data_IF_811333551434
#
_entry.id   IF_811333551434
#
_cell.length_a   1.000
_cell.length_b   1.000
_cell.length_c   1.000
_cell.angle_alpha   90.00
_cell.angle_beta   90.00
_cell.angle_gamma   90.00
#
_symmetry.space_group_name_H-M   'P 1'
#
loop_
_entity.id
_entity.type
_entity.pdbx_description
1 polymer ?
#
# COMPACT_ATOMS: atom_id res chain seq x y z
N UNK A 1 -43.90 13.90 -3.50
CA UNK A 1 -44.00 12.63 -4.16
C UNK A 1 -42.71 12.72 -4.79
N UNK A 2 -41.70 13.13 -4.11
CA UNK A 2 -40.21 13.38 -4.84
C UNK A 2 -38.92 12.49 -3.81
N UNK A 3 -38.21 11.48 -3.30
CA UNK A 3 -37.86 10.61 -2.86
C UNK A 3 -37.36 9.13 -2.58
N UNK A 4 -37.68 8.48 -3.98
CA UNK A 4 -37.26 6.71 -3.80
C UNK A 4 -35.85 6.72 -4.56
N UNK A 5 -35.87 7.50 -5.52
CA UNK A 5 -35.06 7.37 -6.66
C UNK A 5 -33.03 6.97 -6.34
N UNK A 6 -33.00 7.46 -5.33
CA UNK A 6 -31.33 7.14 -4.56
C UNK A 6 -30.69 6.00 -4.28
N UNK A 7 -31.35 5.64 -3.50
CA UNK A 7 -31.45 4.45 -2.45
C UNK A 7 -31.12 2.92 -3.31
N UNK A 8 -31.68 3.09 -4.31
CA UNK A 8 -31.37 1.62 -5.22
C UNK A 8 -29.73 2.18 -6.21
N UNK A 9 -29.27 3.20 -5.72
CA UNK A 9 -27.65 3.11 -6.19
C UNK A 9 -26.79 2.57 -5.83
N UNK A 10 -27.17 2.10 -4.41
CA UNK A 10 -25.95 1.65 -3.63
C UNK A 10 -26.06 0.08 -3.63
N UNK A 11 -26.75 -0.62 -3.53
CA UNK A 11 -27.22 -1.94 -3.54
C UNK A 11 -27.16 -2.64 -5.20
N UNK A 12 -26.71 -1.40 -6.10
CA UNK A 12 -26.37 -2.17 -7.47
C UNK A 12 -24.83 -1.95 -7.79
N UNK A 13 -24.37 -3.26 -8.48
CA UNK A 13 -23.09 -3.63 -8.17
C UNK A 13 -22.57 -2.45 -9.31
N UNK A 14 -21.28 -1.30 -8.71
CA UNK A 14 -20.79 -0.71 -9.56
C UNK A 14 -20.29 -0.81 -10.66
N UNK A 15 -20.18 -0.21 -11.57
CA UNK A 15 -20.29 -0.04 -13.27
C UNK A 15 -18.51 -0.46 -12.77
N UNK A 16 -18.18 -1.27 -14.03
CA UNK A 16 -16.85 -1.54 -14.36
C UNK A 16 -15.38 -0.71 -14.76
N UNK A 17 -15.95 0.73 -15.38
CA UNK A 17 -15.34 1.77 -15.22
C UNK A 17 -14.89 2.43 -14.22
N UNK A 18 -16.22 2.82 -13.17
CA UNK A 18 -15.92 3.39 -11.64
C UNK A 18 -14.87 2.12 -10.58
N UNK A 19 -15.39 1.05 -10.93
CA UNK A 19 -14.01 0.09 -10.46
C UNK A 19 -12.53 0.82 -11.08
N UNK A 20 -12.45 0.87 -12.22
CA UNK A 20 -11.16 1.18 -12.91
C UNK A 20 -10.51 2.99 -12.22
N UNK A 21 -11.68 3.58 -12.63
CA UNK A 21 -10.82 4.62 -11.82
C UNK A 21 -10.65 4.80 -10.19
N UNK A 22 -11.26 4.13 -9.29
CA UNK A 22 -11.62 3.53 -7.88
C UNK A 22 -9.85 3.06 -7.91
N UNK A 23 -9.48 2.29 -8.60
CA UNK A 23 -8.76 1.24 -8.05
C UNK A 23 -7.06 2.10 -8.47
N UNK A 24 -7.43 2.69 -9.49
CA UNK A 24 -5.51 3.31 -9.71
C UNK A 24 -5.71 4.69 -8.66
N UNK A 25 -6.57 5.00 -8.41
CA UNK A 25 -6.53 6.19 -7.12
C UNK A 25 -4.79 6.18 -6.40
N UNK A 26 -4.90 4.49 -6.01
CA UNK A 26 -3.67 4.49 -4.69
C UNK A 26 -2.27 3.97 -5.66
N UNK A 27 -2.06 4.53 -6.77
CA UNK A 27 -1.04 4.02 -7.51
C UNK A 27 0.20 4.90 -7.16
N UNK A 28 0.24 6.06 -6.99
CA UNK A 28 1.15 6.97 -6.70
C UNK A 28 1.81 6.30 -5.17
N UNK A 29 1.03 6.41 -4.56
CA UNK A 29 1.39 5.60 -3.23
C UNK A 29 2.11 4.17 -3.14
N UNK A 30 1.63 3.22 -3.75
CA UNK A 30 2.09 2.02 -4.29
C UNK A 30 3.22 2.13 -4.96
N UNK A 31 3.58 3.14 -5.98
CA UNK A 31 5.20 2.85 -6.56
C UNK A 31 6.34 3.41 -5.72
N UNK A 32 5.61 4.52 -4.60
CA UNK A 32 6.41 5.31 -4.22
C UNK A 32 6.82 4.67 -2.83
N UNK A 33 5.98 3.67 -2.26
CA UNK A 33 6.07 2.64 -1.42
C UNK A 33 6.85 1.75 -1.70
N UNK A 34 6.80 0.94 -2.88
CA UNK A 34 7.55 0.19 -3.73
C UNK A 34 9.57 0.54 -3.53
N UNK A 35 9.37 2.01 -4.09
CA UNK A 35 10.49 2.23 -4.30
C UNK A 35 11.24 2.55 -2.24
N UNK A 36 10.30 3.37 -2.10
CA UNK A 36 10.70 3.46 -0.47
C UNK A 36 11.21 2.20 0.22
N UNK A 37 10.32 1.09 0.31
CA UNK A 37 11.04 -0.05 0.66
C UNK A 37 12.48 -0.71 -0.23
N UNK A 38 12.57 -0.49 -1.01
CA UNK A 38 13.17 -1.28 -2.13
C UNK A 38 14.94 -0.79 -2.01
N UNK A 39 14.87 0.59 -2.21
CA UNK A 39 16.08 1.34 -2.70
C UNK A 39 16.33 2.38 -1.54
N UNK A 40 15.27 2.91 -0.80
CA UNK A 40 16.07 3.89 0.16
C UNK A 40 17.12 3.81 1.03
N UNK A 41 16.86 2.50 1.77
CA UNK A 41 18.27 2.19 2.64
C UNK A 41 19.24 2.33 1.98
N UNK A 42 19.29 1.26 0.55
CA UNK A 42 20.08 1.03 -0.18
C UNK A 42 21.01 2.11 -0.73
N UNK A 43 19.97 3.35 -0.93
CA UNK A 43 20.29 4.97 -0.90
C UNK A 43 21.04 5.65 -0.01
N UNK A 44 20.69 5.43 0.71
CA UNK A 44 20.94 6.15 2.24
C UNK A 44 22.56 5.60 2.68
N UNK A 45 22.71 4.63 2.51
CA UNK A 45 24.22 3.78 2.47
C UNK A 45 25.02 4.34 1.70
N UNK A 46 24.74 4.09 0.23
CA UNK A 46 25.60 4.33 -0.70
C UNK A 46 26.25 5.73 -0.46
N UNK A 47 25.39 6.76 -0.43
CA UNK A 47 25.46 8.57 0.07
C UNK A 47 26.58 8.34 0.84
N UNK A 48 26.93 7.27 1.76
CA UNK A 48 27.80 7.35 2.78
C UNK A 48 26.88 7.28 4.70
N UNK A 49 25.70 7.34 4.61
CA UNK A 49 25.00 7.47 6.15
C UNK A 49 25.59 6.21 6.61
N UNK A 50 25.44 6.22 8.06
CA UNK A 50 25.81 4.95 8.30
C UNK A 50 24.57 3.91 8.67
N UNK A 51 24.61 2.63 8.57
CA UNK A 51 23.10 1.55 8.58
C UNK A 51 22.14 2.01 9.82
N UNK A 52 22.99 2.62 10.94
CA UNK A 52 21.71 3.08 11.97
C UNK A 52 21.47 4.58 11.70
N UNK A 53 21.99 5.46 10.57
CA UNK A 53 21.34 6.62 10.50
C UNK A 53 20.36 6.23 9.49
N UNK A 54 20.72 5.61 8.59
CA UNK A 54 19.35 5.46 7.58
C UNK A 54 18.48 4.69 8.19
N UNK A 55 18.79 3.55 8.83
CA UNK A 55 17.71 3.08 10.01
C UNK A 55 16.74 4.18 10.68
N UNK A 56 17.54 5.28 10.94
CA UNK A 56 16.67 6.10 11.76
C UNK A 56 15.53 7.13 10.95
N UNK A 57 16.29 7.35 9.66
CA UNK A 57 15.31 8.14 8.53
C UNK A 57 14.41 7.31 8.05
N UNK A 58 14.37 5.56 8.19
CA UNK A 58 13.27 4.71 7.85
C UNK A 58 12.36 4.89 9.01
N UNK A 59 12.55 4.49 10.30
CA UNK A 59 12.04 4.97 11.02
C UNK A 59 11.19 6.51 11.83
N UNK A 60 11.73 7.05 11.11
CA UNK A 60 11.01 8.68 11.44
C UNK A 60 9.43 8.40 10.46
N UNK A 61 9.85 8.32 9.45
CA UNK A 61 8.64 7.83 8.42
C UNK A 61 7.90 6.87 8.97
N UNK A 62 8.16 5.43 9.54
CA UNK A 62 6.69 4.79 10.04
C UNK A 62 6.13 5.82 11.33
N UNK A 63 6.77 6.02 11.81
CA UNK A 63 6.92 7.03 13.24
C UNK A 63 5.72 7.82 12.71
N UNK A 64 5.97 8.82 11.66
CA UNK A 64 4.72 9.75 11.10
C UNK A 64 3.85 9.12 10.42
N UNK A 65 3.64 7.62 9.67
CA UNK A 65 2.78 7.45 9.00
C UNK A 65 1.87 7.22 10.08
N UNK A 66 2.18 6.11 11.16
CA UNK A 66 1.09 5.72 12.29
C UNK A 66 0.66 7.14 13.06
N UNK A 67 1.17 7.99 13.41
CA UNK A 67 0.51 9.38 13.78
C UNK A 67 -0.46 10.08 13.24
N UNK A 68 0.22 10.12 11.41
CA UNK A 68 -0.84 10.95 10.25
C UNK A 68 -1.86 10.38 10.61
N UNK A 69 -1.83 8.47 9.91
CA UNK A 69 -3.01 8.03 9.85
C UNK A 69 -4.26 8.40 10.50
N UNK A 70 -3.91 8.43 12.54
CA UNK A 70 -5.23 8.66 13.14
C UNK A 70 -5.65 9.93 13.09
N UNK A 71 -4.52 10.69 13.07
CA UNK A 71 -4.87 12.43 12.72
C UNK A 71 -6.17 12.35 11.52
N UNK A 72 -5.27 11.78 10.00
CA UNK A 72 -6.28 11.79 8.94
C UNK A 72 -7.41 11.36 9.05
N UNK A 73 -7.98 10.16 10.09
CA UNK A 73 -9.04 9.63 10.36
C UNK A 73 -10.16 10.73 11.11
N UNK A 74 -9.40 11.13 11.71
CA UNK A 74 -10.30 12.24 12.89
C UNK A 74 -10.58 13.50 12.05
N UNK A 75 -9.53 13.82 11.05
CA UNK A 75 -10.10 15.05 10.21
C UNK A 75 -10.91 14.81 9.06
N UNK A 76 -11.01 13.72 8.43
CA UNK A 76 -11.85 13.33 7.99
C UNK A 76 -13.11 13.07 8.35
N UNK A 77 -13.41 12.58 9.89
CA UNK A 77 -14.46 12.18 10.18
C UNK A 77 -15.07 13.81 10.64
N UNK A 78 -14.71 14.79 10.59
CA UNK A 78 -14.87 16.07 10.82
C UNK A 78 -14.90 17.38 9.97
N UNK A 79 -14.10 17.35 8.68
CA UNK A 79 -14.23 18.12 7.99
C UNK A 79 -14.81 17.25 6.48
N UNK A 80 -14.56 15.92 6.58
CA UNK A 80 -15.19 15.32 5.37
C UNK A 80 -14.46 15.67 4.05
N UNK A 81 -15.20 15.60 2.59
CA UNK A 81 -13.92 15.80 1.15
C UNK A 81 -13.16 15.08 1.08
N UNK A 82 -13.37 13.24 1.11
CA UNK A 82 -12.49 12.17 0.64
C UNK A 82 -11.55 12.63 -0.26
N UNK A 83 -11.90 13.48 -1.36
CA UNK A 83 -10.69 14.00 -2.78
C UNK A 83 -9.92 15.00 -2.34
N UNK A 84 -10.26 15.54 -1.56
CA UNK A 84 -9.40 16.61 -1.11
C UNK A 84 -8.54 16.22 -0.20
N UNK A 85 -8.78 15.53 0.29
CA UNK A 85 -7.51 15.02 1.60
C UNK A 85 -7.11 14.38 0.97
N UNK A 86 -7.25 13.34 -0.42
CA UNK A 86 -6.40 12.42 -1.01
C UNK A 86 -5.62 13.21 -2.15
N UNK A 87 -6.22 13.98 -2.61
CA UNK A 87 -5.30 15.09 -3.60
C UNK A 87 -4.00 16.05 -2.67
N UNK A 88 -4.67 16.60 -1.72
CA UNK A 88 -3.38 17.12 -0.84
C UNK A 88 -2.68 16.06 -0.16
N UNK A 89 -2.63 14.62 -0.04
CA UNK A 89 -2.32 13.83 0.56
C UNK A 89 -0.91 13.51 -0.54
N UNK A 90 -1.67 13.20 -1.82
CA UNK A 90 -0.64 12.73 -3.20
C UNK A 90 0.07 13.83 -3.08
N UNK A 91 -0.45 15.39 -3.75
CA UNK A 91 0.70 16.07 -4.27
C UNK A 91 1.70 16.55 -3.02
N UNK A 92 1.20 16.14 -1.64
CA UNK A 92 2.40 16.28 -0.34
C UNK A 92 3.50 15.05 -0.84
N UNK A 93 3.01 13.64 -1.14
CA UNK A 93 3.24 12.71 -1.80
C UNK A 93 4.68 12.99 -2.56
N UNK A 94 4.04 13.65 -3.88
CA UNK A 94 4.81 14.28 -5.14
C UNK A 94 5.75 14.90 -4.71
N UNK A 95 5.78 16.18 -3.36
CA UNK A 95 7.10 17.30 -3.53
C UNK A 95 7.75 15.83 -2.74
N UNK A 96 7.58 15.72 -1.86
CA UNK A 96 8.24 15.32 -0.54
C UNK A 96 9.11 14.00 -1.12
N UNK A 97 8.43 13.38 -1.89
CA UNK A 97 9.66 12.03 -2.30
C UNK A 97 10.34 12.12 -3.25
N UNK A 98 10.11 13.37 -4.15
CA UNK A 98 11.32 14.17 -4.73
C UNK A 98 12.03 14.96 -3.97
N UNK A 99 12.04 15.13 -2.64
CA UNK A 99 13.12 15.63 -2.15
C UNK A 99 13.75 14.61 -1.30
N UNK A 100 13.26 13.69 -0.83
CA UNK A 100 13.67 12.34 -0.24
C UNK A 100 15.41 11.46 -1.01
N UNK A 101 14.65 11.56 -2.23
CA UNK A 101 16.05 11.01 -2.96
C UNK A 101 16.89 12.52 -3.76
N UNK A 102 16.42 13.80 -3.26
CA UNK A 102 16.86 15.21 -4.07
C UNK A 102 17.68 16.00 -3.21
N UNK A 103 18.78 14.63 -2.40
CA UNK A 103 19.99 15.34 -1.75
C UNK A 103 19.46 16.29 -0.13
N UNK A 104 20.47 16.40 0.59
CA UNK A 104 20.33 17.44 1.85
C UNK A 104 19.57 18.87 1.78
N UNK A 105 18.66 19.47 1.25
CA UNK A 105 18.32 20.56 1.16
C UNK A 105 18.85 21.58 2.36
N UNK A 106 18.79 20.99 3.63
CA UNK A 106 19.17 21.87 4.84
C UNK A 106 20.79 21.83 4.78
N UNK A 107 21.05 20.86 4.30
CA UNK A 107 22.94 20.87 4.14
C UNK A 107 23.39 22.24 3.34
N UNK A 108 22.73 22.10 2.08
CA UNK A 108 23.11 23.36 1.62
C UNK A 108 22.41 24.93 1.73
N UNK A 109 21.72 24.96 2.77
CA UNK A 109 21.20 26.21 3.61
C UNK A 109 22.07 26.79 4.61
N UNK A 110 22.74 25.63 5.33
CA UNK A 110 23.45 25.68 6.62
C UNK A 110 24.81 25.57 6.32
N UNK A 111 25.23 25.31 5.17
CA UNK A 111 26.70 24.87 4.64
C UNK A 111 27.72 23.78 5.47
N UNK A 112 26.91 23.00 6.58
CA UNK A 112 27.83 22.18 7.59
C UNK A 112 27.34 20.71 6.74
N UNK A 113 28.20 20.26 6.64
CA UNK A 113 28.45 19.20 6.10
C UNK A 113 28.14 17.22 7.51
N UNK A 114 27.74 17.75 8.48
CA UNK A 114 27.59 17.17 9.32
C UNK A 114 26.68 16.02 9.09
N UNK A 115 26.88 14.53 9.19
CA UNK A 115 26.43 13.32 9.40
C UNK A 115 24.77 13.29 9.80
N UNK A 116 24.90 13.87 11.08
CA UNK A 116 24.06 14.35 11.76
C UNK A 116 22.58 15.57 11.57
N UNK A 117 23.24 16.46 10.45
CA UNK A 117 22.29 17.59 9.64
C UNK A 117 22.03 16.90 8.47
N UNK A 118 22.30 15.94 7.88
CA UNK A 118 22.10 14.93 6.89
C UNK A 118 21.12 14.38 7.15
N UNK A 119 20.73 13.25 8.56
CA UNK A 119 20.27 12.14 8.95
C UNK A 119 18.77 13.03 9.33
N UNK A 120 19.09 14.28 10.13
CA UNK A 120 17.73 15.43 10.36
C UNK A 120 17.02 15.93 9.22
N UNK A 121 17.79 15.95 7.86
CA UNK A 121 17.39 16.34 6.69
C UNK A 121 16.57 15.57 5.32
N UNK A 122 17.09 14.08 5.98
CA UNK A 122 16.48 13.10 5.01
C UNK A 122 15.05 12.64 6.23
N UNK A 123 15.83 12.48 7.83
CA UNK A 123 14.29 12.11 8.70
C UNK A 123 12.83 13.07 8.67
N UNK A 124 12.95 14.77 8.34
CA UNK A 124 11.88 15.99 8.31
C UNK A 124 11.40 15.29 6.63
N UNK A 125 12.01 14.84 5.47
CA UNK A 125 11.31 13.86 4.36
C UNK A 125 10.42 12.99 4.45
N UNK A 126 11.30 12.27 4.98
CA UNK A 126 10.36 11.11 5.44
C UNK A 126 9.23 10.85 6.16
N UNK A 127 9.27 11.88 7.27
CA UNK A 127 7.95 12.00 7.92
C UNK A 127 6.91 12.40 7.10
N UNK A 128 7.36 13.92 6.28
CA UNK A 128 6.46 14.48 5.64
C UNK A 128 5.51 13.98 4.71
N UNK A 129 6.49 12.99 3.77
CA UNK A 129 6.44 11.59 2.67
C UNK A 129 5.09 10.99 3.42
N UNK A 130 5.41 10.08 4.34
CA UNK A 130 4.36 9.47 5.31
C UNK A 130 3.18 9.70 5.79
N UNK A 131 3.72 11.29 6.20
CA UNK A 131 2.33 11.75 6.72
C UNK A 131 1.23 12.19 4.96
N UNK A 132 1.64 12.76 4.06
CA UNK A 132 0.93 12.31 2.75
C UNK A 132 0.92 11.24 2.51
N UNK A 133 1.13 10.00 2.59
CA UNK A 133 1.11 8.76 2.17
C UNK A 133 -0.08 7.86 2.92
N UNK A 134 -0.17 8.19 4.55
CA UNK A 134 -1.26 8.14 5.39
C UNK A 134 -2.75 8.95 5.12
N UNK A 135 -1.69 10.14 4.68
CA UNK A 135 -3.76 11.16 4.52
C UNK A 135 -3.96 10.35 2.78
N UNK A 136 -3.85 9.94 1.94
CA UNK A 136 -4.38 9.70 0.53
C UNK A 136 -4.60 8.36 1.27
N UNK A 137 -3.80 7.07 1.79
CA UNK A 137 -4.44 6.15 1.85
C UNK A 137 -5.86 5.88 2.94
N UNK A 138 -5.80 6.71 4.11
CA UNK A 138 -6.99 7.15 4.55
C UNK A 138 -8.27 7.04 3.94
N UNK A 139 -7.83 7.94 3.18
CA UNK A 139 -9.32 8.64 2.38
C UNK A 139 -9.19 8.03 1.38
N UNK A 140 -8.67 7.23 0.76
CA UNK A 140 -9.03 6.46 -0.13
C UNK A 140 -9.50 4.92 -0.18
N UNK A 141 -9.49 4.72 1.03
CA UNK A 141 -9.83 3.22 1.89
C UNK A 141 -11.04 3.74 2.26
N UNK A 142 -11.44 4.72 2.90
CA UNK A 142 -13.11 4.56 3.48
C UNK A 142 -13.78 5.66 2.58
N UNK A 143 -13.33 5.73 1.20
CA UNK A 143 -14.33 5.87 0.15
C UNK A 143 -15.08 4.50 -0.38
N UNK A 144 -14.51 3.50 0.26
CA UNK A 144 -15.09 2.18 -0.65
C UNK A 144 -16.59 2.10 0.45
N UNK A 145 -16.59 2.37 1.29
CA UNK A 145 -17.62 1.98 2.23
C UNK A 145 -18.93 2.96 2.19
N UNK A 146 -18.29 3.94 1.32
CA UNK A 146 -19.08 5.29 1.11
C UNK A 146 -19.81 5.29 -0.66
N UNK A 147 -19.26 4.03 -0.98
CA UNK A 147 -19.27 3.94 -2.97
C UNK A 147 -20.30 2.52 -2.52
N UNK A 148 -20.26 1.10 -1.86
CA UNK A 148 -20.59 0.35 -1.57
C UNK A 148 -21.25 -0.20 -0.54
N UNK A 149 -22.38 -1.00 -0.14
CA UNK A 149 -22.91 -1.74 1.14
C UNK A 149 -22.71 -3.35 0.55
N UNK A 150 -22.44 -2.96 -0.76
CA UNK A 150 -22.81 -4.88 -0.73
C UNK A 150 -21.47 -5.73 -0.96
N UNK A 151 -21.27 -6.95 -0.22
CA UNK A 151 -20.16 -7.57 0.03
C UNK A 151 -18.90 -7.82 -1.45
N UNK A 152 -20.05 -8.34 -2.33
CA UNK A 152 -19.41 -8.97 -4.00
C UNK A 152 -18.66 -7.33 -4.30
N UNK A 153 -19.53 -6.06 -4.31
CA UNK A 153 -18.80 -5.18 -4.72
C UNK A 153 -17.51 -4.66 -4.04
N UNK A 154 -17.34 -4.82 -2.28
CA UNK A 154 -16.24 -4.43 -1.54
C UNK A 154 -15.03 -5.28 -2.62
N UNK A 155 -15.53 -6.74 -2.47
CA UNK A 155 -13.93 -7.42 -3.15
C UNK A 155 -13.80 -7.05 -4.19
N UNK A 156 -14.69 -6.50 -4.80
CA UNK A 156 -14.31 -5.78 -6.54
C UNK A 156 -13.74 -4.60 -6.49
N UNK A 157 -13.58 -3.66 -5.67
CA UNK A 157 -12.98 -2.67 -5.25
C UNK A 157 -11.55 -2.60 -4.59
N UNK A 158 -11.13 -4.04 -3.68
CA UNK A 158 -10.61 -4.06 -2.85
C UNK A 158 -9.36 -5.09 -3.77
N UNK A 159 -9.76 -6.02 -5.05
CA UNK A 159 -9.50 -6.68 -5.76
C UNK A 159 -8.46 -5.60 -7.02
N UNK A 160 -9.41 -4.93 -7.18
CA UNK A 160 -8.67 -3.90 -8.64
C UNK A 160 -7.60 -2.80 -8.38
N UNK A 161 -7.59 -2.63 -6.37
CA UNK A 161 -6.74 -1.70 -5.82
C UNK A 161 -5.78 -2.80 -6.37
N UNK A 162 -5.86 -3.66 -5.39
CA UNK A 162 -4.75 -4.66 -5.51
C UNK A 162 -3.65 -5.10 -6.57
N UNK A 163 -4.80 -5.65 -7.87
CA UNK A 163 -4.28 -5.27 -8.92
C UNK A 163 -3.17 -4.51 -9.68
N UNK A 164 -3.79 -2.91 -8.95
CA UNK A 164 -3.19 -1.75 -9.53
C UNK A 164 -1.66 -1.86 -8.69
N UNK A 165 -1.67 -2.09 -7.56
CA UNK A 165 -0.47 -2.60 -6.32
C UNK A 165 0.48 -3.09 -7.22
N UNK A 166 -0.47 -3.81 -7.23
CA UNK A 166 1.20 -5.26 -8.34
C UNK A 166 1.48 -4.35 -9.65
N UNK A 167 0.76 -3.84 -10.63
CA UNK A 167 0.93 -2.70 -11.35
C UNK A 167 2.32 -1.55 -11.26
N UNK A 168 2.15 -0.94 -10.07
CA UNK A 168 2.84 0.38 -9.36
C UNK A 168 4.37 -0.78 -9.33
N UNK A 169 4.23 -2.01 -8.53
CA UNK A 169 5.73 -2.63 -8.60
C UNK A 169 5.95 -3.36 -9.66
N UNK A 170 5.62 -3.53 -10.56
CA UNK A 170 6.01 -3.90 -11.73
C UNK A 170 6.73 -3.17 -12.48
N UNK A 171 5.98 -1.63 -12.66
CA UNK A 171 6.71 -0.61 -13.42
C UNK A 171 7.43 0.10 -12.12
N UNK A 172 7.50 -0.20 -11.21
CA UNK A 172 8.99 0.41 -10.36
C UNK A 172 9.94 -0.14 -11.08
N UNK A 173 9.72 -1.89 -10.97
CA UNK A 173 11.62 -2.77 -11.47
C UNK A 173 11.71 -1.87 -13.41
N UNK A 174 10.31 -1.89 -14.27
CA UNK A 174 10.62 -1.72 -15.49
C UNK A 174 11.36 0.05 -15.55
N UNK A 175 11.09 0.71 -14.54
CA UNK A 175 11.30 2.02 -14.43
C UNK A 175 13.39 1.88 -13.80
N UNK A 176 13.30 1.38 -12.78
CA UNK A 176 14.66 1.40 -12.58
C UNK A 176 15.58 0.38 -13.35
N UNK A 177 14.80 -0.52 -14.23
CA UNK A 177 16.40 -1.28 -15.23
C UNK A 177 16.17 -0.31 -16.14
N UNK A 178 15.39 0.71 -16.71
CA UNK A 178 15.60 1.62 -17.66
C UNK A 178 16.75 2.60 -17.45
N UNK A 179 16.15 3.33 -15.75
CA UNK A 179 17.26 4.28 -15.84
C UNK A 179 18.54 3.79 -15.30
N UNK A 180 18.94 2.63 -15.02
CA UNK A 180 20.14 1.72 -14.43
C UNK A 180 21.23 1.30 -15.88
N UNK A 181 20.26 1.37 -16.90
CA UNK A 181 20.94 0.67 -18.30
C UNK A 181 21.15 2.01 -18.91
N UNK A 182 20.57 3.34 -18.99
CA UNK A 182 20.64 4.12 -19.66
C UNK A 182 21.84 5.54 -18.58
N UNK A 183 21.79 5.16 -17.33
CA UNK A 183 22.45 5.77 -16.69
C UNK A 183 23.74 5.31 -16.05
N UNK A 184 24.76 5.46 -16.42
CA UNK A 184 26.25 5.11 -15.74
C UNK A 184 26.10 5.45 -14.62
N UNK A 185 27.05 5.17 -13.51
CA UNK A 185 27.67 5.55 -12.04
C UNK A 185 28.47 5.21 -11.64
N UNK A 186 29.80 6.27 -12.03
CA UNK A 186 30.78 5.77 -11.53
C UNK A 186 31.41 6.82 -10.15
N UNK A 187 30.49 7.56 -9.88
CA UNK A 187 30.51 8.72 -8.44
C UNK A 187 29.51 8.68 -8.00
N UNK A 188 29.48 9.07 -6.51
CA UNK A 188 28.54 9.31 -5.92
C UNK A 188 27.14 10.50 -5.75
N UNK A 189 27.70 11.13 -6.91
CA UNK A 189 26.74 11.98 -7.30
C UNK A 189 26.54 11.79 -8.75
N UNK A 190 26.51 10.88 -9.47
CA UNK A 190 25.69 9.75 -10.34
C UNK A 190 24.63 8.90 -9.55
N UNK A 191 24.99 8.51 -8.83
CA UNK A 191 24.06 7.37 -8.25
C UNK A 191 23.07 8.37 -7.29
N UNK A 192 23.04 9.45 -6.86
CA UNK A 192 22.25 10.49 -6.81
C UNK A 192 21.57 10.51 -7.95
N UNK A 193 21.95 10.93 -8.75
CA UNK A 193 21.29 11.42 -10.22
C UNK A 193 20.13 10.09 -10.63
N UNK A 194 20.79 8.83 -10.61
CA UNK A 194 20.01 7.90 -11.29
C UNK A 194 18.74 7.61 -10.01
N UNK A 195 19.02 7.70 -8.97
CA UNK A 195 17.43 7.26 -7.66
C UNK A 195 16.75 8.73 -7.96
N UNK A 196 17.30 9.75 -8.30
CA UNK A 196 16.67 10.78 -8.57
C UNK A 196 15.54 10.39 -9.78
N UNK A 197 16.04 10.28 -10.94
CA UNK A 197 15.21 9.55 -12.14
C UNK A 197 14.03 9.33 -11.97
N UNK A 198 14.50 7.53 -11.10
CA UNK A 198 13.60 6.18 -10.69
C UNK A 198 12.78 7.39 -9.66
N UNK A 199 12.82 8.37 -8.79
CA UNK A 199 12.05 9.00 -8.26
C UNK A 199 10.67 9.66 -9.17
N UNK A 200 11.40 10.41 -10.11
CA UNK A 200 11.23 11.93 -10.77
C UNK A 200 9.91 10.43 -12.03
N UNK A 201 10.11 9.70 -12.80
CA UNK A 201 9.62 8.67 -13.23
C UNK A 201 8.38 8.12 -12.64
N UNK A 202 8.56 7.86 -11.79
CA UNK A 202 7.70 6.67 -10.95
C UNK A 202 6.54 8.07 -10.16
N UNK A 203 6.85 8.83 -9.35
CA UNK A 203 6.23 10.29 -9.61
C UNK A 203 5.04 10.60 -10.63
N UNK A 204 5.78 10.63 -11.71
CA UNK A 204 5.20 10.96 -13.33
C UNK A 204 3.73 10.32 -13.13
N UNK A 205 4.34 8.89 -13.93
CA UNK A 205 3.70 7.74 -13.55
C UNK A 205 2.22 7.55 -12.68
N UNK A 206 2.81 7.83 -10.91
CA UNK A 206 1.76 7.66 -9.95
C UNK A 206 0.63 8.91 -10.09
N UNK A 207 1.26 10.55 -10.39
CA UNK A 207 0.61 11.40 -10.59
C UNK A 207 -0.49 11.06 -11.78
N UNK A 208 -0.15 11.07 -13.12
CA UNK A 208 -1.26 10.64 -14.41
C UNK A 208 -2.43 9.70 -13.47
N UNK A 209 -2.03 8.69 -13.06
CA UNK A 209 -3.15 7.48 -12.51
C UNK A 209 -4.49 8.39 -10.88
N UNK A 210 -3.40 9.04 -10.35
CA UNK A 210 -3.52 10.27 -9.35
C UNK A 210 -5.17 11.18 -10.35
N UNK A 211 -4.63 11.64 -11.38
CA UNK A 211 -5.43 12.36 -12.16
C UNK A 211 -6.49 11.66 -13.18
N UNK A 212 -6.62 10.45 -13.42
CA UNK A 212 -7.15 9.15 -13.74
C UNK A 212 -8.37 9.36 -13.02
N UNK A 213 -7.92 8.89 -11.61
CA UNK A 213 -8.84 8.93 -10.12
C UNK A 213 -10.05 10.12 -9.89
N UNK A 214 -8.94 11.17 -10.06
CA UNK A 214 -9.87 12.62 -10.01
C UNK A 214 -10.84 12.77 -11.08
N UNK A 215 -10.60 12.84 -12.11
CA UNK A 215 -10.82 12.68 -12.86
C UNK A 215 -12.38 11.36 -13.45
N UNK A 216 -11.99 10.41 -13.43
CA UNK A 216 -13.34 9.37 -13.28
C UNK A 216 -14.03 8.89 -12.45
N UNK A 217 -13.70 9.63 -10.96
CA UNK A 217 -14.47 9.22 -9.70
C UNK A 217 -15.16 10.46 -9.18
N UNK A 218 -16.37 10.15 -9.27
CA UNK A 218 -17.60 11.17 -8.73
C UNK A 218 -17.38 11.02 -7.17
N UNK A 219 -17.14 11.87 -6.45
CA UNK A 219 -16.64 11.96 -4.67
C UNK A 219 -18.32 11.62 -4.26
N UNK A 220 -18.27 10.50 -3.42
CA UNK A 220 -19.55 10.29 -2.18
C UNK A 220 -19.47 11.24 -1.89
N UNK A 221 -20.66 12.17 -2.23
CA UNK A 221 -21.32 13.42 -1.00
C UNK A 221 -22.00 12.51 -0.06
N UNK A 222 -21.35 13.13 1.27
CA UNK A 222 -21.59 13.26 2.27
C UNK A 222 -22.99 13.38 3.02
N UNK A 223 -23.73 13.03 2.33
CA UNK A 223 -25.44 13.28 2.08
C UNK A 223 -26.59 12.36 2.61
N UNK A 224 -25.88 11.32 3.06
CA UNK A 224 -26.50 10.12 3.89
C UNK A 224 -26.86 10.93 5.63
N UNK A 225 -26.36 12.07 6.26
CA UNK A 225 -26.93 12.56 7.27
C UNK A 225 -27.99 13.62 7.18
N UNK A 226 -29.51 13.84 6.10
CA UNK A 226 -30.52 13.63 5.71
C UNK A 226 -32.21 12.68 6.27
N UNK A 227 -30.94 11.70 6.34
CA UNK A 227 -32.44 10.71 6.90
C UNK A 227 -32.48 9.63 7.96
N UNK A 228 -31.41 9.73 8.70
CA UNK A 228 -30.76 9.08 9.91
C UNK A 228 -30.42 10.23 10.68
N UNK A 229 -30.95 10.67 11.77
CA UNK A 229 -30.24 11.30 13.21
C UNK A 229 -28.84 10.80 12.90
N UNK A 230 -27.92 11.76 13.36
CA UNK A 230 -26.55 11.11 14.21
C UNK A 230 -26.45 10.08 14.74
N UNK A 231 -26.38 9.34 14.67
CA UNK A 231 -26.72 8.04 15.80
C UNK A 231 -25.55 7.96 16.12
N UNK A 232 -25.30 7.94 17.53
CA UNK A 232 -24.40 9.11 18.49
C UNK A 232 -23.29 8.20 18.11
N UNK A 233 -21.72 9.11 17.71
CA UNK A 233 -20.71 9.32 17.46
C UNK A 233 -20.82 8.01 19.00
N UNK A 234 -20.57 6.53 18.36
CA UNK A 234 -20.23 5.45 19.26
C UNK A 234 -18.80 5.67 20.16
N UNK A 235 -19.21 5.59 21.03
CA UNK A 235 -17.84 5.65 22.37
C UNK A 235 -16.93 5.37 21.27
N UNK A 236 -15.55 5.36 21.38
CA UNK A 236 -14.50 4.86 21.37
C UNK A 236 -14.19 3.73 22.27
N UNK A 237 -14.18 3.79 23.41
CA UNK A 237 -14.01 2.52 24.43
C UNK A 237 -15.20 1.47 24.34
N UNK A 238 -16.10 1.84 23.45
CA UNK A 238 -17.25 0.57 22.94
C UNK A 238 -16.44 -0.11 21.81
N UNK A 239 -15.17 0.48 21.38
CA UNK A 239 -14.45 -0.84 20.23
C UNK A 239 -13.33 -1.56 20.60
N UNK A 240 -12.92 -0.93 21.63
CA UNK A 240 -11.93 -1.66 22.66
C UNK A 240 -12.48 -2.54 23.72
N UNK A 241 -13.67 -2.88 23.94
CA UNK A 241 -14.34 -4.25 24.37
C UNK A 241 -14.74 -5.14 23.39
N UNK A 242 -14.79 -4.75 22.11
CA UNK A 242 -15.38 -5.95 20.94
C UNK A 242 -13.92 -7.15 20.84
N UNK A 243 -13.96 -8.22 21.14
CA UNK A 243 -13.01 -9.00 20.70
C UNK A 243 -13.00 -9.00 19.56
N UNK A 244 -13.86 -9.20 18.36
CA UNK A 244 -13.99 -9.22 16.99
C UNK A 244 -13.18 -7.94 16.33
N UNK A 245 -12.91 -6.86 17.10
CA UNK A 245 -11.84 -6.00 16.53
C UNK A 245 -10.59 -6.45 16.73
N UNK A 246 -9.98 -6.85 18.07
CA UNK A 246 -8.62 -7.26 17.94
C UNK A 246 -8.51 -8.53 17.01
N UNK A 247 -9.26 -9.59 16.54
CA UNK A 247 -9.37 -10.75 16.07
C UNK A 247 -8.67 -10.40 13.85
N UNK A 248 -9.59 -9.24 13.93
CA UNK A 248 -9.56 -9.06 12.36
C UNK A 248 -8.08 -8.23 12.21
N UNK A 249 -8.03 -7.22 13.91
CA UNK A 249 -6.40 -7.01 13.43
C UNK A 249 -5.37 -7.71 13.50
N UNK A 250 -5.04 -8.55 14.49
CA UNK A 250 -4.29 -9.56 14.23
C UNK A 250 -4.20 -10.25 12.64
N UNK A 251 -5.17 -10.81 12.23
CA UNK A 251 -5.08 -11.41 11.13
C UNK A 251 -4.63 -10.33 10.21
N UNK A 252 -4.82 -9.29 10.21
CA UNK A 252 -4.42 -8.32 9.08
C UNK A 252 -3.15 -8.36 9.15
N UNK A 253 -2.82 -8.26 10.26
CA UNK A 253 -1.11 -7.64 10.74
C UNK A 253 0.05 -8.76 10.06
N UNK A 254 -0.76 -10.24 10.50
CA UNK A 254 -0.21 -11.50 10.34
C UNK A 254 -0.12 -11.31 8.46
N UNK A 255 -1.19 -11.31 8.35
CA UNK A 255 -0.64 -10.85 6.63
C UNK A 255 -0.02 -9.92 5.82
N UNK A 256 -0.14 -8.94 6.31
CA UNK A 256 0.61 -8.05 6.39
C UNK A 256 2.47 -8.34 6.47
N UNK A 257 2.54 -8.65 7.35
CA UNK A 257 3.81 -9.30 7.76
C UNK A 257 4.42 -10.21 7.07
N UNK A 258 3.55 -11.15 6.79
CA UNK A 258 3.93 -12.02 5.81
C UNK A 258 4.14 -12.05 4.34
N UNK A 259 3.34 -11.14 3.74
CA UNK A 259 3.63 -11.09 2.40
C UNK A 259 5.17 -9.61 2.32
N UNK A 260 5.08 -8.57 3.43
CA UNK A 260 6.28 -8.10 3.10
C UNK A 260 7.50 -8.22 3.41
N UNK A 261 7.49 -9.14 4.40
CA UNK A 261 8.49 -10.08 4.65
C UNK A 261 9.05 -11.20 3.42
N UNK A 262 8.36 -11.61 2.51
CA UNK A 262 8.18 -12.42 1.73
C UNK A 262 8.85 -12.23 0.57
N UNK A 263 8.27 -10.63 0.44
CA UNK A 263 8.11 -9.41 -1.08
C UNK A 263 10.25 -9.07 -0.52
N UNK A 264 10.18 -8.76 0.65
CA UNK A 264 11.83 -8.48 1.03
C UNK A 264 13.11 -9.43 1.17
N UNK A 265 12.51 -10.19 1.80
CA UNK A 265 13.85 -11.48 1.90
C UNK A 265 13.83 -12.96 0.14
N UNK A 266 12.70 -12.63 -0.55
CA UNK A 266 12.90 -13.85 -1.56
C UNK A 266 13.77 -13.56 -2.61
N UNK A 267 14.08 -12.28 -3.03
CA UNK A 267 15.63 -12.23 -3.93
C UNK A 267 16.86 -12.18 -3.07
N UNK A 268 16.90 -11.92 -1.89
CA UNK A 268 18.27 -12.45 -0.75
C UNK A 268 17.94 -14.52 -0.86
N UNK A 269 17.53 -14.92 -0.96
CA UNK A 269 17.18 -16.18 -0.60
C UNK A 269 17.40 -16.74 -1.85
N UNK A 270 16.92 -16.35 -2.99
CA UNK A 270 17.15 -16.47 -4.36
C UNK A 270 18.85 -16.43 -5.09
N UNK A 271 19.31 -15.70 -4.56
CA UNK A 271 21.26 -15.57 -4.98
C UNK A 271 21.59 -15.67 -3.83
N UNK A 272 21.70 -15.94 -2.83
CA UNK A 272 22.56 -15.94 -1.80
C UNK A 272 22.22 -17.81 -1.01
N UNK A 273 21.29 -18.25 -1.01
CA UNK A 273 21.13 -19.56 -0.51
C UNK A 273 20.78 -20.73 -1.69
N UNK A 274 19.95 -20.18 -2.91
CA UNK A 274 19.78 -21.26 -4.24
C UNK A 274 20.78 -20.55 -4.97
N UNK A 275 21.63 -20.17 -4.79
CA UNK A 275 22.95 -19.59 -5.82
C UNK A 275 22.29 -19.45 -7.19
N UNK A 276 21.42 -19.58 -7.63
CA UNK A 276 20.85 -19.04 -8.85
C UNK A 276 21.57 -17.69 -9.71
N UNK A 277 21.20 -17.47 -10.96
CA UNK A 277 21.70 -16.48 -12.15
C UNK A 277 21.31 -15.64 -11.39
N UNK A 278 21.76 -14.01 -11.64
CA UNK A 278 21.48 -12.94 -11.16
C UNK A 278 20.58 -12.16 -11.79
N UNK A 279 19.89 -12.88 -12.87
CA UNK A 279 18.45 -12.55 -13.70
C UNK A 279 17.10 -13.14 -12.48
N UNK A 280 17.55 -14.19 -11.59
CA UNK A 280 16.27 -15.00 -11.07
C UNK A 280 16.18 -13.60 -9.42
N UNK A 281 17.15 -12.76 -9.25
CA UNK A 281 16.14 -11.65 -8.17
C UNK A 281 15.16 -11.04 -8.91
N UNK A 282 15.14 -10.65 -10.30
CA UNK A 282 14.02 -9.93 -10.72
C UNK A 282 12.62 -10.40 -11.19
N UNK A 283 13.07 -12.17 -12.07
CA UNK A 283 12.07 -12.77 -11.75
C UNK A 283 11.36 -13.51 -11.36
N UNK A 284 11.79 -13.99 -9.99
CA UNK A 284 10.91 -14.50 -9.12
C UNK A 284 10.12 -13.24 -8.74
N UNK A 285 9.92 -11.87 -8.48
CA UNK A 285 9.31 -11.11 -7.60
C UNK A 285 8.50 -10.83 -8.90
N UNK A 286 9.03 -10.70 -10.22
CA UNK A 286 8.07 -10.57 -11.37
C UNK A 286 6.67 -11.79 -11.40
N UNK A 287 7.23 -12.87 -11.44
CA UNK A 287 6.02 -13.84 -11.45
C UNK A 287 4.92 -13.74 -10.55
N UNK A 288 5.49 -13.35 -9.27
CA UNK A 288 4.89 -13.33 -7.89
C UNK A 288 3.74 -12.34 -8.04
N UNK A 289 4.33 -11.01 -8.55
CA UNK A 289 3.75 -10.19 -9.40
C UNK A 289 2.39 -9.88 -10.20
N UNK A 290 2.97 -10.66 -11.44
CA UNK A 290 2.22 -10.81 -12.32
C UNK A 290 1.05 -11.90 -12.38
N UNK A 291 1.53 -13.43 -11.16
CA UNK A 291 0.82 -14.01 -10.84
C UNK A 291 -0.21 -13.55 -10.35
N UNK A 292 -0.28 -12.84 -8.88
CA UNK A 292 -0.98 -12.06 -8.08
C UNK A 292 -1.93 -11.22 -8.73
N UNK A 293 -1.78 -10.15 -9.66
CA UNK A 293 -2.22 -9.58 -10.57
C UNK A 293 -3.36 -10.33 -11.36
N UNK A 294 -3.34 -11.72 -12.09
CA UNK A 294 -3.90 -12.09 -12.67
C UNK A 294 -4.99 -13.11 -11.64
N UNK A 295 -4.92 -13.68 -10.56
CA UNK A 295 -6.01 -13.55 -9.53
C UNK A 295 -6.52 -12.41 -9.03
N UNK A 296 -6.08 -11.37 -8.72
CA UNK A 296 -6.85 -9.86 -8.43
C UNK A 296 -7.99 -10.14 -9.38
N UNK A 297 -7.71 -10.14 -10.67
CA UNK A 297 -8.73 -9.78 -11.69
C UNK A 297 -9.84 -11.10 -11.62
N UNK A 298 -9.02 -12.19 -11.37
CA UNK A 298 -10.22 -13.07 -11.69
C UNK A 298 -11.44 -12.99 -10.33
N UNK A 299 -10.72 -12.58 -9.53
CA UNK A 299 -11.88 -12.36 -7.91
C UNK A 299 -12.76 -11.34 -8.53
N UNK A 300 -12.76 -10.48 -8.79
CA UNK A 300 -13.80 -9.51 -9.65
C UNK A 300 -14.88 -10.25 -10.27
N UNK A 301 -14.91 -11.38 -10.79
CA UNK A 301 -15.79 -12.02 -11.28
C UNK A 301 -16.82 -12.81 -10.80
N UNK A 302 -16.22 -13.35 -9.33
CA UNK A 302 -16.96 -13.96 -8.34
C UNK A 302 -18.11 -13.49 -7.18
N UNK A 303 -19.22 -13.91 -7.19
CA UNK A 303 -20.06 -13.60 -6.23
C UNK A 303 -19.41 -14.07 -4.94
N UNK A 304 -19.71 -12.88 -4.15
CA UNK A 304 -18.82 -13.19 -2.19
C UNK A 304 -19.85 -12.92 -1.43
N UNK A 305 -19.73 -13.80 -0.70
CA UNK A 305 -20.74 -14.16 0.83
C UNK A 305 -19.68 -14.27 1.72
N UNK A 306 -20.05 -13.61 2.70
CA UNK A 306 -18.90 -13.81 3.92
C UNK A 306 -18.27 -15.07 4.79
N UNK A 307 -18.95 -16.37 4.27
CA UNK A 307 -18.45 -17.84 4.29
C UNK A 307 -17.30 -18.09 3.28
N UNK A 308 -18.09 -17.69 1.89
CA UNK A 308 -16.68 -17.80 0.79
C UNK A 308 -15.68 -16.60 0.89
N UNK A 309 -15.91 -15.78 1.59
CA UNK A 309 -14.77 -14.26 1.96
C UNK A 309 -13.35 -15.42 2.71
N UNK A 310 -14.46 -15.88 3.92
CA UNK A 310 -13.57 -16.57 5.19
C UNK A 310 -12.37 -17.82 4.26
N UNK A 311 -13.48 -18.77 3.49
CA UNK A 311 -12.67 -19.81 2.49
C UNK A 311 -11.68 -19.47 2.09
N UNK A 312 -11.84 -18.50 0.68
CA UNK A 312 -10.47 -17.92 -0.02
C UNK A 312 -9.53 -17.59 0.60
N UNK A 313 -9.65 -16.94 1.85
CA UNK A 313 -8.69 -16.58 2.85
C UNK A 313 -7.61 -17.50 3.40
N UNK A 314 -8.87 -18.25 3.83
CA UNK A 314 -7.98 -19.84 4.28
C UNK A 314 -7.39 -20.72 3.65
N UNK A 315 -7.45 -20.32 2.10
CA UNK A 315 -6.78 -21.20 0.98
C UNK A 315 -5.95 -20.72 0.82
N UNK A 316 -5.93 -19.37 0.60
CA UNK A 316 -5.10 -18.76 0.43
C UNK A 316 -3.65 -18.87 1.44
N UNK A 317 -4.07 -18.42 2.67
CA UNK A 317 -3.10 -19.02 3.67
C UNK A 317 -2.58 -20.67 3.93
N UNK A 318 -3.04 -21.27 3.63
CA UNK A 318 -3.01 -23.04 3.59
C UNK A 318 -1.94 -22.86 2.03
N UNK A 319 -1.87 -22.30 0.76
CA UNK A 319 -1.05 -22.21 0.25
C UNK A 319 0.07 -21.48 0.49
N UNK A 320 0.19 -20.70 0.94
CA UNK A 320 1.10 -19.68 1.56
C UNK A 320 2.18 -20.88 2.43
N UNK A 321 1.46 -21.66 3.55
CA UNK A 321 2.29 -22.41 4.33
C UNK A 321 2.98 -23.39 3.49
N UNK A 322 2.03 -23.84 2.72
CA UNK A 322 2.75 -25.18 2.05
C UNK A 322 3.87 -24.72 1.17
N UNK A 323 4.09 -23.56 0.44
CA UNK A 323 5.29 -22.73 -0.16
C UNK A 323 6.15 -22.48 0.71
N UNK A 324 5.78 -21.85 1.74
CA UNK A 324 6.54 -21.54 3.14
C UNK A 324 7.51 -22.76 3.04
N UNK A 325 7.04 -23.89 3.55
CA UNK A 325 7.61 -25.11 3.61
C UNK A 325 7.96 -25.75 2.63
N UNK A 326 8.05 -25.35 1.20
CA UNK A 326 8.70 -25.61 -0.13
C UNK A 326 10.05 -25.08 -0.17
N UNK A 327 9.97 -23.54 0.42
CA UNK A 327 11.09 -23.04 0.32
C UNK A 327 11.58 -23.69 1.44
N UNK A 328 11.58 -24.13 2.98
CA UNK A 328 12.26 -24.67 3.90
C UNK A 328 13.39 -26.32 3.32
N UNK A 329 12.73 -26.64 2.39
CA UNK A 329 12.98 -27.84 1.93
C UNK A 329 13.64 -27.95 0.49
N UNK A 330 13.40 -26.66 0.20
CA UNK A 330 13.90 -26.96 -1.48
C UNK A 330 16.02 -26.95 -1.55
N UNK A 331 16.12 -27.82 -1.93
CA UNK A 331 17.72 -28.12 -2.51
C UNK A 331 18.19 -27.19 -3.53
N UNK A 332 19.45 -27.05 -3.06
CA UNK A 332 20.29 -26.15 -4.26
C UNK A 332 19.94 -26.66 -5.93
N UNK A 333 20.11 -27.97 -5.82
CA UNK A 333 20.22 -28.96 -7.40
C UNK A 333 18.53 -28.86 -7.97
N UNK A 334 17.87 -28.43 -7.43
CA UNK A 334 15.85 -27.98 -7.85
C UNK A 334 15.78 -27.00 -7.56
N UNK A 335 16.97 -25.70 -7.63
CA UNK A 335 16.49 -23.91 -7.69
C UNK A 335 15.69 -24.28 -8.64
N UNK A 336 15.40 -25.04 -9.83
CA UNK A 336 14.26 -24.29 -10.89
C UNK A 336 12.63 -24.56 -10.54
N UNK A 337 12.49 -25.11 -9.49
CA UNK A 337 11.07 -25.31 -8.73
C UNK A 337 10.63 -23.63 -7.53
N UNK A 338 11.74 -23.43 -7.67
CA UNK A 338 11.58 -21.55 -7.11
C UNK A 338 10.58 -21.22 -8.37
N UNK A 339 10.82 -21.58 -9.65
CA UNK A 339 9.62 -20.27 -10.14
C UNK A 339 8.10 -20.76 -9.91
N UNK A 340 7.77 -21.81 -10.21
CA UNK A 340 6.76 -22.96 -9.30
C UNK A 340 6.12 -22.57 -8.15
N UNK A 341 6.98 -22.39 -7.17
CA UNK A 341 6.46 -21.52 -5.36
C UNK A 341 6.50 -20.60 -5.43
N UNK A 342 7.26 -19.51 -6.48
CA UNK A 342 6.80 -18.52 -6.67
C UNK A 342 4.79 -18.06 -7.22
N UNK A 343 4.56 -19.09 -8.19
CA UNK A 343 3.65 -18.62 -8.92
C UNK A 343 2.44 -19.08 -7.68
N UNK A 344 2.70 -19.88 -6.63
CA UNK A 344 1.82 -20.32 -5.76
C UNK A 344 1.86 -19.41 -4.72
N UNK A 345 2.64 -18.90 -4.49
CA UNK A 345 3.17 -16.94 -3.48
C UNK A 345 2.14 -15.80 -4.03
N UNK A 346 2.23 -15.79 -5.27
CA UNK A 346 1.49 -15.13 -5.73
C UNK A 346 -0.08 -15.28 -5.86
N UNK A 347 -0.34 -15.99 -5.99
CA UNK A 347 -1.84 -17.00 -5.84
C UNK A 347 -2.37 -16.85 -4.18
N UNK A 348 -1.63 -16.82 -3.27
CA UNK A 348 -1.76 -17.22 -2.08
C UNK A 348 -1.78 -15.57 -1.72
N UNK A 349 -0.76 -14.90 -1.57
CA UNK A 349 -0.71 -13.38 -1.22
C UNK A 349 -1.84 -12.66 -2.36
N UNK A 350 -2.97 -13.15 -3.24
CA UNK A 350 -3.55 -12.18 -4.23
C UNK A 350 -5.04 -12.53 -2.86
N UNK A 351 -5.10 -13.82 -2.90
CA UNK A 351 -6.13 -14.62 -1.61
C UNK A 351 -5.70 -14.17 -0.24
N UNK A 352 -5.37 -13.71 0.17
CA UNK A 352 -5.39 -13.32 1.73
C UNK A 352 -5.30 -11.64 1.59
N UNK A 353 -4.66 -11.07 0.66
CA UNK A 353 -4.74 -9.66 0.64
C UNK A 353 -6.15 -8.95 0.37
N UNK A 354 -6.74 -9.38 -0.61
CA UNK A 354 -8.13 -8.70 -1.21
C UNK A 354 -8.90 -9.21 -0.37
N UNK A 355 -9.34 -10.60 0.55
CA UNK A 355 -10.12 -10.63 1.34
C UNK A 355 -10.13 -10.58 2.81
N UNK A 356 -8.69 -10.07 3.13
CA UNK A 356 -8.11 -9.59 4.20
C UNK A 356 -9.04 -7.95 4.29
N UNK A 357 -8.54 -7.42 3.55
CA UNK A 357 -8.61 -6.12 3.21
C UNK A 357 -10.73 -5.49 3.04
N UNK A 358 -11.28 -7.00 2.73
CA UNK A 358 -12.64 -6.79 2.40
C UNK A 358 -13.23 -7.43 3.88
N UNK A 359 -12.88 -8.26 4.16
CA UNK A 359 -13.13 -8.54 6.07
C UNK A 359 -13.01 -7.13 6.85
N UNK A 360 -12.25 -6.49 6.56
CA UNK A 360 -11.76 -5.28 7.11
C UNK A 360 -12.59 -4.89 7.25
N UNK A 361 -13.03 -4.25 5.81
CA UNK A 361 -14.15 -3.22 5.66
C UNK A 361 -15.87 -3.95 5.84
N UNK A 362 -15.78 -4.82 5.90
CA UNK A 362 -17.11 -5.50 6.35
C UNK A 362 -17.51 -5.80 7.74
N UNK A 363 -16.50 -5.79 8.64
CA UNK A 363 -16.48 -5.68 10.29
C UNK A 363 -16.96 -4.56 10.50
N UNK A 364 -17.94 -4.78 11.60
CA UNK A 364 -19.20 -3.80 11.94
C UNK A 364 -18.82 -1.84 12.46
N UNK A 365 -17.34 -2.35 12.40
CA UNK A 365 -16.60 -0.90 13.21
C UNK A 365 -16.43 -0.15 11.42
N UNK A 366 -16.51 -0.52 10.53
CA UNK A 366 -16.56 0.31 8.99
C UNK A 366 -18.03 0.55 8.86
N UNK A 367 -19.00 -0.33 9.27
CA UNK A 367 -20.22 0.47 9.06
C UNK A 367 -20.77 1.41 10.20
N UNK A 368 -20.10 1.81 11.39
CA UNK A 368 -20.36 2.79 11.82
C UNK A 368 -20.08 4.07 11.66
N UNK A 369 -19.41 3.64 10.56
CA UNK A 369 -18.61 5.20 9.44
C UNK A 369 -17.71 5.93 10.48
N UNK A 370 -17.18 5.48 11.44
CA UNK A 370 -15.81 6.57 11.95
C UNK A 370 -14.79 6.12 11.79
N UNK A 371 -14.24 6.95 10.84
CA UNK A 371 -12.97 7.27 10.02
C UNK A 371 -11.42 7.15 11.22
N UNK A 372 -12.12 7.91 11.90
CA UNK A 372 -10.85 7.91 13.32
C UNK A 372 -10.92 6.40 13.61
N UNK A 373 -11.68 5.62 13.95
CA UNK A 373 -11.73 4.16 14.97
C UNK A 373 -11.35 3.47 13.79
N UNK A 374 -11.54 3.38 12.73
CA UNK A 374 -10.57 2.74 11.69
C UNK A 374 -9.20 2.97 11.47
N UNK A 375 -8.52 4.44 11.98
CA UNK A 375 -7.53 5.03 11.82
C UNK A 375 -6.79 4.58 12.83
N UNK A 376 -7.23 4.62 14.11
CA UNK A 376 -6.48 4.21 15.33
C UNK A 376 -6.56 2.51 15.50
N UNK A 377 -7.25 2.01 14.85
CA UNK A 377 -6.82 0.41 14.36
C UNK A 377 -5.72 0.60 13.49
N UNK A 378 -5.77 0.95 12.32
CA UNK A 378 -4.65 1.29 11.07
C UNK A 378 -3.41 1.18 12.11
N UNK A 379 -3.65 2.35 12.92
CA UNK A 379 -2.18 2.92 13.84
C UNK A 379 -1.73 1.78 14.88
N UNK A 380 -2.78 1.04 16.02
CA UNK A 380 -2.01 0.01 16.41
C UNK A 380 -1.54 -0.78 15.82
N UNK A 381 -2.40 -1.25 14.18
CA UNK A 381 -1.35 -1.93 13.26
C UNK A 381 -0.19 -1.20 12.53
N UNK A 382 -0.22 0.01 12.28
CA UNK A 382 0.62 0.49 11.56
C UNK A 382 2.21 0.89 12.32
N UNK A 383 2.79 -0.05 13.77
CA UNK A 383 3.91 -0.42 14.07
C UNK A 383 4.30 -2.01 13.19
N UNK A 384 3.35 -2.28 12.51
CA UNK A 384 3.32 -3.55 11.12
C UNK A 384 2.54 -3.41 10.16
N UNK A 385 2.69 -2.01 9.78
CA UNK A 385 2.40 -1.72 8.52
C UNK A 385 3.91 -2.15 7.65
N UNK A 386 4.74 -2.54 7.66
CA UNK A 386 6.00 -3.31 7.43
C UNK A 386 6.17 -4.79 7.57
#
# INVERSE_FOLDING_TARGET
MIGMGNDESHTKPPRRRSVLYYGSGHMLNDITAACWFTYLLLFLTDIGLSPRDAAVVMLSGQVADGLATVFSGELIDRFGHFKLWHAAGSLLVAISFSSVFGGCLPCKIFTSNSSTMETIGYSIFAAIFNVGWAATQVSHMSMINCITLHSTSRVVLASCRNAFTMVANLSLYAVAIVVFSVTKADNPVDIENQYRWIAYLSILIGCCFVGIFHLGTKEPGLKFSAHGSCSGRISWTYWFKKLLYYQVALVYVITRLVVNVSQAYIAFYVINDLRMAQSAKALVPAIIYICSFIVSIILQEIAWTSRRLKAYYSAGAIIWIFSGVGLFLLPRSLNIFMYSIGLFIGIANALMMVEILSLLLSSSIFLSRSYRIFSLFLFLLGIIHE
#
